data_IF_038886080562
#
_entry.id   IF_038886080562
#
_cell.length_a   1.000
_cell.length_b   1.000
_cell.length_c   1.000
_cell.angle_alpha   90.00
_cell.angle_beta   90.00
_cell.angle_gamma   90.00
#
_symmetry.space_group_name_H-M   'P 1'
#
loop_
_entity.id
_entity.type
_entity.pdbx_description
1 polymer ?
#
# COMPACT_ATOMS: atom_id res chain seq x y z
N UNK A 1 4.96 -6.58 14.88
CA UNK A 1 5.03 -5.64 14.72
C UNK A 1 4.11 -5.91 13.47
N UNK A 2 2.78 -4.96 13.15
CA UNK A 2 2.29 -4.98 12.21
C UNK A 2 2.50 -3.49 11.42
N UNK A 3 2.80 -3.57 10.07
CA UNK A 3 3.12 -2.10 9.59
C UNK A 3 2.07 -2.46 8.66
N UNK A 4 1.06 -1.05 8.29
CA UNK A 4 0.67 -0.67 7.19
C UNK A 4 1.05 0.59 6.51
N UNK A 5 1.37 0.69 5.44
CA UNK A 5 1.90 1.60 4.70
C UNK A 5 1.34 2.27 3.44
N UNK A 6 0.47 3.24 3.40
CA UNK A 6 0.25 4.22 2.31
C UNK A 6 1.28 4.62 1.58
N UNK A 7 1.58 4.64 0.28
CA UNK A 7 2.25 5.09 -0.53
C UNK A 7 1.24 6.01 -1.14
N UNK A 8 2.28 7.16 -1.49
CA UNK A 8 1.20 8.10 -2.43
C UNK A 8 1.96 9.92 -2.47
N UNK A 9 1.10 10.36 -3.38
CA UNK A 9 1.64 11.75 -3.18
C UNK A 9 0.66 12.50 -2.93
N UNK A 10 0.43 13.29 -2.26
CA UNK A 10 -0.60 14.66 -1.21
C UNK A 10 -0.86 15.44 -2.62
N UNK A 11 -1.96 15.99 -3.12
CA UNK A 11 -2.59 16.75 -3.88
C UNK A 11 -1.83 16.80 -5.48
N UNK A 12 -1.47 14.93 -5.60
CA UNK A 12 -1.84 14.90 -7.09
C UNK A 12 -3.17 13.87 -7.09
N UNK A 13 -4.23 14.02 -7.51
CA UNK A 13 -5.36 13.32 -7.69
C UNK A 13 -5.36 11.84 -7.18
N UNK A 14 -5.42 10.62 -7.53
CA UNK A 14 -5.36 9.53 -7.39
C UNK A 14 -4.56 8.99 -6.45
N UNK A 15 -3.18 9.32 -7.03
CA UNK A 15 -1.99 8.77 -6.02
C UNK A 15 -2.14 9.10 -4.80
N UNK A 16 -3.15 9.51 -4.54
CA UNK A 16 -3.29 9.99 -2.76
C UNK A 16 -4.07 9.31 -2.52
N UNK A 17 -4.21 7.95 -3.45
CA UNK A 17 -5.50 6.61 -2.48
C UNK A 17 -4.66 6.10 -1.24
N UNK A 18 -3.27 6.06 -1.68
CA UNK A 18 -2.69 4.97 -0.36
C UNK A 18 -2.70 5.78 0.64
N UNK A 19 -2.43 6.87 0.52
CA UNK A 19 -2.29 7.89 1.93
C UNK A 19 -4.09 8.16 2.32
N UNK A 20 -4.74 8.27 1.73
CA UNK A 20 -5.98 8.10 2.68
C UNK A 20 -6.79 7.05 3.11
N UNK A 21 -6.11 5.52 2.41
CA UNK A 21 -6.50 4.51 3.11
C UNK A 21 -5.87 4.62 4.63
N UNK A 22 -4.67 4.51 4.15
CA UNK A 22 -3.65 4.89 5.55
C UNK A 22 -3.92 6.00 7.14
N UNK A 23 -4.97 7.24 6.14
CA UNK A 23 -5.30 7.43 7.73
C UNK A 23 -6.54 7.54 7.74
N UNK A 24 -7.47 6.54 7.28
CA UNK A 24 -9.35 6.08 7.65
C UNK A 24 -8.55 5.06 8.19
N UNK A 25 -7.49 3.52 8.20
CA UNK A 25 -6.79 2.99 8.76
C UNK A 25 -6.64 3.49 10.21
N UNK A 26 -5.24 4.32 10.35
CA UNK A 26 -4.97 4.92 11.55
C UNK A 26 -6.43 5.25 12.50
N UNK A 27 -7.44 5.98 12.04
CA UNK A 27 -8.23 6.50 13.14
C UNK A 27 -9.15 5.18 13.42
N UNK A 28 -9.42 3.80 13.32
CA UNK A 28 -9.71 3.02 13.22
C UNK A 28 -8.93 1.88 14.13
N UNK A 29 -7.58 1.89 14.34
CA UNK A 29 -6.77 1.04 14.42
C UNK A 29 -6.14 1.55 15.69
N UNK A 30 -5.62 0.99 16.78
CA UNK A 30 -4.88 1.19 17.75
C UNK A 30 -3.31 1.09 17.48
N UNK A 31 -2.75 2.27 17.75
CA UNK A 31 -1.29 2.53 17.55
C UNK A 31 -0.55 1.44 18.34
N UNK A 32 -0.95 0.64 19.26
CA UNK A 32 -0.17 -0.38 20.48
C UNK A 32 -0.51 -1.66 19.22
N UNK A 33 -0.92 -1.74 18.53
CA UNK A 33 -0.98 -3.27 17.78
C UNK A 33 -0.66 -2.87 16.17
N UNK A 34 -0.96 -1.63 15.52
CA UNK A 34 -0.92 -1.42 14.09
C UNK A 34 -0.21 -0.09 14.04
N UNK A 35 1.11 -0.14 13.34
CA UNK A 35 1.59 1.10 13.11
C UNK A 35 1.35 1.43 11.48
N UNK A 36 0.67 2.23 11.79
CA UNK A 36 0.62 3.58 10.29
C UNK A 36 1.82 4.22 9.98
N UNK A 37 1.96 4.52 8.81
CA UNK A 37 3.17 5.12 7.97
C UNK A 37 2.59 5.39 6.65
N UNK A 38 3.04 6.44 6.54
CA UNK A 38 3.00 6.70 4.77
C UNK A 38 4.36 7.08 4.17
N UNK A 39 4.53 6.92 3.22
CA UNK A 39 5.58 7.27 2.08
C UNK A 39 5.19 7.93 1.11
N UNK A 40 5.86 8.69 0.68
CA UNK A 40 6.21 9.93 -0.33
C UNK A 40 6.99 9.97 -0.65
N UNK A 41 7.41 9.92 -2.02
CA UNK A 41 8.62 9.64 -3.09
C UNK A 41 9.53 8.66 -3.32
N UNK A 42 10.50 8.11 -2.99
CA UNK A 42 10.73 6.91 -3.47
C UNK A 42 10.66 5.90 -2.48
N UNK A 43 10.54 4.75 -2.97
CA UNK A 43 9.74 3.17 -2.48
C UNK A 43 10.81 2.62 -1.81
N UNK A 44 12.58 2.99 -2.08
CA UNK A 44 13.70 2.58 -1.13
C UNK A 44 13.33 2.63 0.37
N UNK A 45 12.96 3.59 1.00
CA UNK A 45 12.37 3.94 1.83
C UNK A 45 11.44 2.75 2.47
N UNK A 46 10.87 1.88 1.63
CA UNK A 46 10.17 0.52 2.63
C UNK A 46 11.27 -0.49 3.00
N UNK A 47 12.55 -0.09 2.90
CA UNK A 47 13.51 -1.32 3.49
C UNK A 47 13.19 -1.12 4.91
N UNK A 48 14.17 -0.13 5.10
CA UNK A 48 13.86 0.93 6.66
C UNK A 48 12.46 0.82 7.21
N UNK A 49 11.59 1.07 6.76
CA UNK A 49 10.32 1.20 7.22
C UNK A 49 9.71 -0.16 8.06
N UNK A 50 9.58 -0.99 6.74
CA UNK A 50 9.04 -2.32 7.69
C UNK A 50 10.63 -3.41 8.48
N UNK A 51 11.55 -3.06 8.54
CA UNK A 51 12.80 -4.06 8.91
C UNK A 51 12.31 -4.20 10.68
N UNK A 52 11.83 -5.05 10.55
CA UNK A 52 11.57 -6.26 12.03
C UNK A 52 10.23 -5.97 12.14
N UNK A 53 9.59 -5.77 11.12
CA UNK A 53 8.03 -6.37 10.66
C UNK A 53 7.40 -7.22 10.43
N UNK A 54 6.70 -8.08 10.93
CA UNK A 54 6.20 -9.13 11.12
C UNK A 54 5.00 -9.45 9.81
N UNK A 55 3.95 -8.66 9.98
CA UNK A 55 3.09 -8.34 8.48
C UNK A 55 3.50 -6.76 8.07
N UNK A 56 3.05 -6.78 6.98
CA UNK A 56 3.17 -5.55 6.20
C UNK A 56 2.02 -5.55 5.25
N UNK A 57 1.19 -4.55 4.93
CA UNK A 57 0.24 -4.16 4.12
C UNK A 57 0.67 -2.96 3.63
N UNK A 58 1.02 -2.76 2.35
CA UNK A 58 1.21 -1.97 1.48
C UNK A 58 -0.02 -1.63 0.64
N UNK A 59 0.05 0.05 0.36
CA UNK A 59 -1.50 0.41 -0.28
C UNK A 59 -1.01 1.62 -1.37
N UNK A 60 -1.20 1.10 -2.48
CA UNK A 60 -0.58 2.35 -3.50
C UNK A 60 -1.92 2.48 -4.80
N UNK A 61 -1.75 3.51 -5.40
CA UNK A 61 -2.30 3.69 -6.70
C UNK A 61 -1.42 3.19 -7.90
N UNK A 62 -2.20 2.37 -8.47
CA UNK A 62 -1.20 1.78 -10.00
C UNK A 62 -2.23 1.93 -10.96
N UNK A 63 -1.37 1.46 -12.03
CA UNK A 63 -2.09 1.59 -13.58
C UNK A 63 -1.43 0.27 -13.86
N UNK A 64 -2.87 -0.58 -14.17
CA UNK A 64 -2.58 -1.95 -14.61
C UNK A 64 -3.34 -2.64 -15.73
N UNK A 65 -4.51 -1.29 -16.08
CA UNK A 65 -4.88 -1.61 -17.18
C UNK A 65 -6.57 -1.84 -16.84
N UNK A 66 -6.80 -2.16 -15.57
CA UNK A 66 -8.40 -2.48 -15.38
C UNK A 66 -8.80 -1.21 -14.96
N UNK A 67 -10.05 -1.28 -14.91
CA UNK A 67 -11.28 0.16 -15.23
C UNK A 67 -11.07 1.10 -13.84
N UNK A 68 -11.68 2.15 -13.74
CA UNK A 68 -10.98 3.15 -12.71
C UNK A 68 -11.36 2.37 -11.47
N UNK A 69 -10.53 2.50 -10.05
CA UNK A 69 -11.19 2.54 -9.43
C UNK A 69 -10.78 0.73 -8.68
N UNK A 70 -10.51 -0.26 -9.72
CA UNK A 70 -10.38 -1.57 -9.53
C UNK A 70 -9.66 -1.89 -8.64
N UNK A 71 -9.69 -2.88 -7.75
CA UNK A 71 -8.95 -3.25 -6.08
C UNK A 71 -8.30 -4.23 -6.94
N UNK A 72 -6.67 -4.27 -6.40
CA UNK A 72 -6.19 -5.17 -6.50
C UNK A 72 -5.41 -5.86 -5.33
N UNK A 73 -5.39 -7.14 -5.10
CA UNK A 73 -4.92 -7.03 -3.97
C UNK A 73 -3.81 -8.50 -4.28
N UNK A 74 -2.72 -8.86 -3.94
CA UNK A 74 -0.90 -9.23 -4.03
C UNK A 74 -0.61 -9.94 -2.76
N UNK A 75 -0.42 -10.98 -2.81
CA UNK A 75 0.48 -11.48 -1.76
C UNK A 75 1.96 -11.40 -2.24
N UNK A 76 2.42 -10.84 -1.74
CA UNK A 76 4.01 -10.98 -1.82
C UNK A 76 4.98 -12.09 -1.43
N UNK A 77 4.83 -13.02 -0.74
CA UNK A 77 4.91 -13.88 -0.41
C UNK A 77 5.57 -15.19 -1.59
N UNK A 78 4.38 -15.24 -2.39
CA UNK A 78 3.82 -15.61 -2.94
C UNK A 78 4.39 -15.03 -5.09
N UNK A 79 4.01 -13.77 -5.27
CA UNK A 79 4.10 -13.60 -6.55
C UNK A 79 3.40 -11.97 -6.79
N UNK A 80 4.39 -11.00 -7.29
CA UNK A 80 3.62 -9.64 -7.50
C UNK A 80 4.47 -9.32 -9.12
N UNK A 81 3.00 -8.74 -9.64
CA UNK A 81 2.78 -8.90 -11.09
C UNK A 81 4.28 -7.85 -11.66
N UNK A 82 4.99 -8.28 -12.78
CA UNK A 82 6.20 -7.09 -13.25
C UNK A 82 5.70 -5.93 -13.29
N UNK A 83 4.08 -5.51 -13.85
CA UNK A 83 3.89 -4.45 -14.19
C UNK A 83 4.20 -3.08 -12.68
N UNK A 84 4.23 -4.10 -11.96
CA UNK A 84 4.55 -2.84 -10.56
C UNK A 84 6.03 -2.51 -10.86
N UNK A 85 6.74 -3.09 -11.52
CA UNK A 85 8.55 -2.69 -11.23
C UNK A 85 8.72 -1.62 -12.47
N UNK A 86 7.76 -1.18 -13.25
CA UNK A 86 8.28 -0.58 -14.60
C UNK A 86 7.89 0.97 -14.97
N UNK A 87 7.30 1.73 -13.65
CA UNK A 87 6.66 2.59 -13.62
C UNK A 87 7.31 3.61 -13.39
N UNK A 88 8.50 3.99 -12.75
CA UNK A 88 8.88 5.10 -12.54
C UNK A 88 10.50 5.45 -13.11
N UNK A 89 10.60 5.70 -13.91
CA UNK A 89 11.90 6.35 -14.54
C UNK A 89 13.34 7.45 -13.58
N UNK A 90 12.41 7.18 -12.56
CA UNK A 90 13.10 7.98 -11.47
C UNK A 90 13.04 7.49 -10.16
N UNK A 91 12.08 6.45 -9.54
CA UNK A 91 12.24 6.19 -8.35
C UNK A 91 12.11 4.55 -8.88
N UNK A 92 12.38 3.49 -7.82
CA UNK A 92 11.83 2.62 -7.64
C UNK A 92 10.32 2.17 -7.55
N UNK A 93 10.14 1.40 -8.38
CA UNK A 93 8.70 1.08 -8.28
C UNK A 93 8.52 -0.30 -7.28
N UNK A 94 7.46 -0.08 -6.37
CA UNK A 94 7.14 -1.26 -5.23
C UNK A 94 7.30 -2.65 -5.69
N UNK A 95 7.01 -3.08 -7.08
CA UNK A 95 7.80 -4.26 -7.62
C UNK A 95 9.02 -4.45 -7.49
N UNK A 96 10.06 -3.18 -7.52
CA UNK A 96 11.48 -3.29 -8.22
C UNK A 96 12.00 -3.21 -6.46
N UNK A 97 11.42 -2.25 -5.55
CA UNK A 97 11.89 -2.87 -3.95
C UNK A 97 11.20 -4.23 -3.62
N UNK A 98 10.08 -4.85 -3.72
CA UNK A 98 10.29 -6.01 -3.33
C UNK A 98 11.11 -7.21 -3.91
N UNK A 99 11.72 -7.00 -4.98
CA UNK A 99 12.46 -8.15 -5.80
C UNK A 99 13.87 -7.57 -5.23
N UNK A 100 14.27 -6.62 -4.98
CA UNK A 100 15.68 -5.91 -4.28
C UNK A 100 15.50 -6.90 -2.75
N UNK A 101 14.52 -6.27 -1.64
CA UNK A 101 14.37 -7.03 -0.79
C UNK A 101 14.26 -8.48 -0.66
N UNK A 102 13.69 -9.48 -1.61
CA UNK A 102 13.62 -10.78 -1.87
C UNK A 102 15.53 -11.11 -1.78
N UNK A 103 16.10 -10.31 -2.54
CA UNK A 103 17.68 -11.22 -3.06
C UNK A 103 18.32 -10.57 -1.77
N UNK A 104 17.86 -9.15 -1.01
CA UNK A 104 18.95 -9.00 0.05
C UNK A 104 17.95 -10.38 1.43
N UNK A 105 17.24 -11.01 1.60
CA UNK A 105 16.82 -11.35 2.19
C UNK A 105 16.25 -10.97 3.58
N UNK A 106 15.37 -9.55 3.07
CA UNK A 106 14.54 -8.32 3.81
C UNK A 106 13.38 -8.65 3.56
N UNK A 107 12.51 -9.09 2.83
CA UNK A 107 11.07 -9.23 3.22
C UNK A 107 10.80 -9.59 4.08
N UNK A 108 9.39 -8.89 4.61
CA UNK A 108 8.84 -9.58 5.66
C UNK A 108 7.96 -10.72 5.77
N UNK A 109 7.67 -11.02 6.69
CA UNK A 109 7.54 -12.74 6.42
C UNK A 109 6.13 -12.72 5.81
N UNK A 110 5.37 -11.83 6.72
CA UNK A 110 3.80 -11.66 5.45
C UNK A 110 3.98 -10.07 5.03
N UNK A 111 4.00 -10.51 2.94
CA UNK A 111 3.81 -8.77 2.49
C UNK A 111 2.08 -8.93 2.11
N UNK A 112 1.15 -8.06 2.45
CA UNK A 112 0.03 -7.88 1.21
C UNK A 112 0.31 -6.51 1.10
N UNK A 113 0.09 -6.50 -0.54
CA UNK A 113 -0.08 -5.21 -1.35
C UNK A 113 -1.62 -4.98 -1.87
N UNK A 114 -2.39 -3.84 -1.71
CA UNK A 114 -3.42 -3.32 -2.29
C UNK A 114 -2.82 -2.52 -3.64
N UNK A 115 -4.21 -2.59 -4.65
CA UNK A 115 -3.49 -1.63 -5.51
C UNK A 115 -4.80 -1.09 -5.59
N UNK A 116 -4.82 0.30 -6.07
CA UNK A 116 -6.08 1.07 -6.65
C UNK A 116 -5.96 1.48 -8.03
N UNK A 117 -6.64 1.38 -8.69
CA UNK A 117 -6.48 1.74 -10.74
C UNK A 117 -7.05 3.22 -10.38
N UNK A 118 -5.98 4.42 -11.03
CA UNK A 118 -5.64 5.33 -10.98
C UNK A 118 -6.43 5.93 -12.13
N UNK A 119 -7.26 7.10 -12.27
CA UNK A 119 -7.49 7.75 -13.55
C UNK A 119 -6.64 8.92 -13.73
N UNK A 120 -6.71 10.33 -12.53
CA UNK A 120 -6.07 11.18 -12.45
C UNK A 120 -5.18 11.06 -11.22
N UNK A 121 -3.61 11.87 -12.17
CA UNK A 121 -2.74 12.17 -11.13
C UNK A 121 -2.30 13.83 -11.68
N UNK A 122 -2.65 14.21 -11.98
CA UNK A 122 -2.26 15.68 -12.19
C UNK A 122 -2.55 16.42 -10.78
N UNK A 123 -1.37 17.62 -10.88
CA UNK A 123 -1.10 17.97 -9.45
C UNK A 123 -2.45 18.68 -9.28
N UNK A 124 -2.73 19.21 -7.93
CA UNK A 124 -4.03 19.85 -7.41
C UNK A 124 -5.36 18.98 -8.11
N UNK A 125 -5.27 17.95 -8.84
CA UNK A 125 -6.26 17.40 -9.36
C UNK A 125 -6.87 16.37 -8.21
N UNK A 126 -8.70 16.91 -8.30
CA UNK A 126 -9.19 16.04 -7.17
C UNK A 126 -9.31 14.34 -7.29
N UNK A 127 -9.58 13.63 -6.52
CA UNK A 127 -9.28 12.09 -6.32
C UNK A 127 -10.96 11.87 -6.86
N UNK A 128 -10.66 10.62 -7.74
CA UNK A 128 -11.83 10.69 -8.67
C UNK A 128 -13.11 9.70 -7.90
N UNK A 129 -14.20 9.54 -8.56
CA UNK A 129 -15.33 9.22 -7.38
C UNK A 129 -14.94 7.82 -7.36
N UNK A 130 -14.54 6.99 -8.39
CA UNK A 130 -14.56 5.67 -8.71
C UNK A 130 -13.16 5.47 -8.01
N UNK A 131 -12.47 6.07 -7.56
CA UNK A 131 -11.24 5.87 -6.76
C UNK A 131 -11.36 5.88 -5.07
N UNK A 132 -12.39 6.79 -5.13
CA UNK A 132 -12.46 6.90 -3.83
C UNK A 132 -13.61 6.13 -3.27
N UNK A 133 -14.32 5.48 -4.21
CA UNK A 133 -15.23 4.15 -3.27
C UNK A 133 -14.12 3.28 -3.05
N UNK A 134 -13.40 3.23 -4.04
CA UNK A 134 -12.22 1.95 -3.94
C UNK A 134 -11.50 2.11 -2.59
N UNK A 135 -11.10 3.49 -2.66
CA UNK A 135 -10.51 3.59 -0.54
C UNK A 135 -11.38 3.30 0.45
N UNK A 136 -12.41 3.39 -0.01
CA UNK A 136 -13.55 2.82 1.14
C UNK A 136 -13.78 1.17 1.22
N UNK A 137 -14.04 0.46 0.00
CA UNK A 137 -13.24 -0.77 -0.29
C UNK A 137 -12.31 -1.71 0.77
N UNK A 138 -11.16 -1.42 0.45
CA UNK A 138 -9.44 -1.15 0.85
C UNK A 138 -9.01 -1.05 2.12
N UNK A 139 -10.46 0.06 2.32
CA UNK A 139 -9.95 0.26 4.05
C UNK A 139 -10.98 -0.69 5.00
N UNK A 140 -11.93 -1.15 4.74
CA UNK A 140 -12.88 -1.97 5.12
C UNK A 140 -12.02 -3.62 4.93
N UNK A 141 -11.69 -3.80 3.55
CA UNK A 141 -10.61 -5.15 3.71
C UNK A 141 -9.30 -5.53 4.69
N UNK A 142 -9.03 -3.88 4.40
CA UNK A 142 -7.77 -3.95 5.31
C UNK A 142 -8.13 -3.78 7.09
N UNK A 143 -9.17 -3.30 7.24
CA UNK A 143 -9.17 -3.61 8.60
C UNK A 143 -9.67 -5.22 9.21
N UNK A 144 -10.68 -5.46 8.31
CA UNK A 144 -10.67 -7.14 8.29
C UNK A 144 -9.76 -8.29 8.76
N UNK A 145 -8.66 -7.91 7.68
CA UNK A 145 -7.61 -8.49 7.95
C UNK A 145 -6.87 -8.15 8.57
N UNK A 146 -6.66 -7.11 9.42
CA UNK A 146 -5.79 -6.82 10.63
C UNK A 146 -6.61 -6.94 11.98
N UNK A 147 -7.78 -7.54 11.99
CA UNK A 147 -8.50 -7.97 13.24
C UNK A 147 -8.61 -9.49 13.42
N UNK A 148 -7.99 -10.25 12.06
CA UNK A 148 -7.62 -11.75 12.36
C UNK A 148 -6.31 -11.95 12.64
N UNK A 149 -5.28 -11.16 12.55
CA UNK A 149 -4.19 -11.30 12.62
C UNK A 149 -3.89 -10.48 14.19
N UNK A 150 -5.11 -10.26 14.84
CA UNK A 150 -4.47 -9.32 16.03
C UNK A 150 -4.72 -10.58 16.99
N UNK A 151 -3.52 -10.61 17.84
CA UNK A 151 -3.33 -11.14 19.39
C UNK A 151 -4.66 -10.96 19.79
N UNK A 152 -5.70 -12.17 20.06
CA UNK A 152 -6.55 -11.87 20.87
C UNK A 152 -5.96 -12.20 22.39
N UNK A 153 -6.80 -11.18 22.88
CA UNK A 153 -6.12 -10.36 24.40
C UNK A 153 -6.93 -12.05 24.87
N UNK A 154 -5.83 -13.25 25.80
CA UNK A 154 -6.48 -14.38 26.59
C UNK A 154 -7.12 -13.49 28.11
#
# INVERSE_FOLDING_TARGET
MILVVGIGAPNQGDDAAGMLVAERVRAVTSPRTVTVKELVGDQLGLLDLWAGALEVYVVDAVCLGGGPGTVYRFDGAQWFPAQFANRSTHSFSLGGVIGLARAMGRLPPRLVGYGIERVRWERDAPVSAQVMDAVSTVTKRLCHELREHEPREA
#
